data_IF_577443774246
#
_entry.id   IF_577443774246
#
_cell.length_a   1.000
_cell.length_b   1.000
_cell.length_c   1.000
_cell.angle_alpha   90.00
_cell.angle_beta   90.00
_cell.angle_gamma   90.00
#
_symmetry.space_group_name_H-M   'P 1'
#
loop_
_entity.id
_entity.type
_entity.pdbx_description
1 polymer ?
#
# COMPACT_ATOMS: atom_id res chain seq x y z
N UNK A 1 10.17 -5.21 -4.11
CA UNK A 1 10.06 -3.82 -4.40
C UNK A 1 11.57 -3.77 -4.81
N UNK A 2 11.24 -1.90 -5.02
CA UNK A 2 12.28 -0.97 -5.60
C UNK A 2 12.36 -0.04 -4.95
N UNK A 3 13.37 1.14 -5.40
CA UNK A 3 13.50 2.63 -4.77
C UNK A 3 13.95 2.23 -3.17
N UNK A 4 13.91 4.08 -2.99
CA UNK A 4 14.15 3.83 -1.23
C UNK A 4 13.53 4.53 -0.36
N UNK A 5 13.40 4.07 0.99
CA UNK A 5 12.51 4.37 1.96
C UNK A 5 12.76 5.75 2.32
N UNK A 6 14.20 6.46 1.88
CA UNK A 6 14.20 8.35 2.07
C UNK A 6 13.65 8.54 1.05
N UNK A 7 12.63 8.08 -0.23
CA UNK A 7 12.49 8.71 -1.36
C UNK A 7 11.45 8.03 -1.85
N UNK A 8 11.11 7.76 -3.33
CA UNK A 8 10.02 6.93 -3.61
C UNK A 8 10.76 5.43 -3.59
N UNK A 9 9.47 5.11 -3.17
CA UNK A 9 9.54 3.21 -2.88
C UNK A 9 8.50 2.43 -2.95
N UNK A 10 8.53 1.38 -3.71
CA UNK A 10 7.41 0.23 -3.87
C UNK A 10 8.23 -0.78 -2.65
N UNK A 11 7.44 -0.91 -1.13
CA UNK A 11 7.81 -2.11 -0.73
C UNK A 11 7.67 -3.82 -1.48
N UNK A 12 7.41 -3.88 -2.10
CA UNK A 12 6.65 -4.69 -3.12
C UNK A 12 5.63 -5.83 -2.73
N UNK A 13 5.11 -6.42 -3.37
CA UNK A 13 4.39 -7.58 -3.30
C UNK A 13 3.99 -8.32 -2.28
N UNK A 14 5.32 -9.16 -2.17
CA UNK A 14 5.37 -10.12 -1.58
C UNK A 14 5.38 -9.90 0.45
N UNK A 15 6.22 -8.76 0.34
CA UNK A 15 6.17 -8.19 1.85
C UNK A 15 5.07 -7.52 2.41
N UNK A 16 4.11 -6.80 1.60
CA UNK A 16 2.78 -6.21 1.53
C UNK A 16 1.93 -7.67 1.94
N UNK A 17 2.17 -8.94 1.14
CA UNK A 17 1.09 -9.55 1.45
C UNK A 17 1.46 -10.07 2.75
N UNK A 18 2.58 -10.12 3.06
CA UNK A 18 3.21 -10.71 4.24
C UNK A 18 2.72 -9.93 5.93
N UNK A 19 2.57 -8.82 5.20
CA UNK A 19 2.14 -7.42 6.21
C UNK A 19 0.61 -7.74 6.58
N UNK A 20 -0.07 -7.55 5.15
CA UNK A 20 -1.59 -7.66 5.73
C UNK A 20 -2.70 -8.57 5.83
N UNK A 21 -1.85 -9.73 5.38
CA UNK A 21 -2.39 -10.96 6.27
C UNK A 21 -2.13 -11.24 7.28
N UNK A 22 -1.45 -10.73 8.35
CA UNK A 22 -1.21 -10.92 9.87
C UNK A 22 -2.46 -10.79 10.53
N UNK A 23 -3.54 -9.89 10.27
CA UNK A 23 -4.74 -9.50 11.05
C UNK A 23 -5.61 -8.24 9.96
N UNK A 24 -6.52 -7.96 10.12
CA UNK A 24 -7.13 -6.88 9.78
C UNK A 24 -6.40 -5.53 9.72
N UNK A 25 -5.52 -4.98 8.43
CA UNK A 25 -5.32 -3.61 7.90
C UNK A 25 -6.06 -3.04 7.35
N UNK A 26 -5.98 -1.71 7.07
CA UNK A 26 -6.87 -0.61 6.75
C UNK A 26 -5.68 0.15 5.70
N UNK A 27 -6.19 0.27 4.62
CA UNK A 27 -5.61 1.23 3.35
C UNK A 27 -5.79 2.71 3.35
N UNK A 28 -4.75 3.34 3.57
CA UNK A 28 -5.26 4.76 3.46
C UNK A 28 -4.39 5.35 2.22
N UNK A 29 -4.78 5.81 1.06
CA UNK A 29 -4.04 6.27 -0.45
C UNK A 29 -4.42 7.89 0.07
N UNK A 30 -3.15 8.71 0.05
CA UNK A 30 -3.19 10.38 0.31
C UNK A 30 -2.94 10.72 -1.34
N UNK A 31 -3.31 11.71 -1.71
CA UNK A 31 -2.94 12.26 -3.08
C UNK A 31 -2.84 13.64 -2.74
N UNK A 32 -2.00 14.51 -3.40
CA UNK A 32 -1.65 15.96 -3.54
C UNK A 32 -2.11 15.93 -4.86
N UNK A 33 -2.39 17.25 -5.03
CA UNK A 33 -2.96 18.08 -6.29
C UNK A 33 -1.50 19.02 -6.99
N UNK A 34 -1.03 19.23 -7.75
CA UNK A 34 -0.20 20.34 -8.05
C UNK A 34 -0.43 21.63 -8.04
N UNK A 35 -1.71 22.18 -7.20
CA UNK A 35 -2.03 23.09 -6.58
C UNK A 35 -1.68 23.06 -4.93
N UNK A 36 -1.37 21.88 -4.57
CA UNK A 36 -1.50 21.79 -3.19
C UNK A 36 -2.24 21.12 -1.89
N UNK A 37 -3.73 20.88 -2.58
CA UNK A 37 -4.50 20.41 -2.34
C UNK A 37 -4.33 18.85 -1.73
N UNK A 38 -4.95 18.36 -0.97
CA UNK A 38 -4.85 17.03 -0.32
C UNK A 38 -5.66 16.38 0.02
N UNK A 39 -6.13 14.70 -0.96
CA UNK A 39 -7.08 14.57 -0.80
C UNK A 39 -6.98 13.03 -0.14
N UNK A 40 -7.85 12.26 0.68
CA UNK A 40 -7.31 10.77 0.91
C UNK A 40 -8.81 9.71 0.83
N UNK A 41 -8.43 8.86 0.21
CA UNK A 41 -9.23 7.68 0.42
C UNK A 41 -8.66 6.44 1.54
N UNK A 42 -9.54 6.21 2.29
CA UNK A 42 -9.66 5.23 3.45
C UNK A 42 -10.35 3.38 2.86
N UNK A 43 -9.41 2.73 2.97
CA UNK A 43 -10.39 1.34 3.09
C UNK A 43 -10.33 0.41 4.20
N UNK A 44 -11.39 0.35 5.17
CA UNK A 44 -11.21 -0.42 6.77
C UNK A 44 -10.75 -1.48 6.67
N UNK A 45 -10.57 -1.79 5.04
CA UNK A 45 -9.98 -3.88 5.16
C UNK A 45 -9.35 -3.98 4.10
N UNK A 46 -8.11 -4.32 4.25
CA UNK A 46 -7.57 -4.24 2.89
C UNK A 46 -6.50 -6.07 3.16
N UNK A 47 -6.15 -6.16 1.94
CA UNK A 47 -5.52 -7.59 1.80
C UNK A 47 -5.22 -8.06 0.75
N UNK A 48 -4.09 -8.18 0.42
CA UNK A 48 -3.66 -8.82 -0.98
C UNK A 48 -3.27 -10.51 -1.00
N UNK A 49 -3.78 -11.46 -1.99
CA UNK A 49 -3.30 -12.49 -2.03
C UNK A 49 -1.83 -12.75 -2.35
N UNK A 50 -1.39 -14.37 -1.81
CA UNK A 50 -0.16 -14.66 -2.39
C UNK A 50 0.27 -14.63 -3.78
N UNK A 51 0.93 -14.69 -4.40
CA UNK A 51 1.82 -14.65 -5.62
C UNK A 51 0.90 -15.60 -6.56
N UNK A 52 0.96 -17.12 -5.76
CA UNK A 52 0.06 -18.29 -6.54
C UNK A 52 -1.36 -17.84 -7.21
N UNK A 53 -2.08 -16.66 -6.08
CA UNK A 53 -3.22 -15.97 -6.83
C UNK A 53 -3.17 -14.91 -7.36
N UNK A 54 -1.93 -14.07 -8.08
CA UNK A 54 -1.74 -13.37 -8.54
C UNK A 54 -1.68 -12.04 -7.66
N UNK A 55 -1.35 -12.04 -6.22
CA UNK A 55 -2.08 -10.88 -5.25
C UNK A 55 -3.19 -10.09 -5.34
#
# INVERSE_FOLDING_TARGET
GFGSVSAEHWLGNEFVHILTNQRQYALRVELTDWDGHQAFSQYDSFHIDSEKHNY
#
